data_IF_299764394474
#
_entry.id   IF_299764394474
#
_cell.length_a   1.000
_cell.length_b   1.000
_cell.length_c   1.000
_cell.angle_alpha   90.00
_cell.angle_beta   90.00
_cell.angle_gamma   90.00
#
_symmetry.space_group_name_H-M   'P 1'
#
loop_
_entity.id
_entity.type
_entity.pdbx_description
1 polymer ?
#
# COMPACT_ATOMS: atom_id res chain seq x y z
N UNK A 1 6.12 -22.00 -5.80
CA UNK A 1 4.31 -22.06 -6.20
C UNK A 1 4.62 -22.06 -8.13
N UNK A 2 3.91 -22.60 -8.09
CA UNK A 2 4.07 -23.33 -9.68
C UNK A 2 2.80 -22.28 -10.61
N UNK A 3 2.80 -22.22 -11.78
CA UNK A 3 1.83 -21.06 -12.49
C UNK A 3 0.75 -21.50 -12.11
N UNK A 4 0.13 -22.69 -11.99
CA UNK A 4 -0.93 -22.98 -12.00
C UNK A 4 -1.57 -22.15 -10.18
N UNK A 5 -0.65 -22.69 -9.45
CA UNK A 5 -1.16 -21.93 -8.09
C UNK A 5 -0.89 -20.36 -8.54
N UNK A 6 -0.30 -20.17 -9.13
CA UNK A 6 0.16 -18.53 -8.67
C UNK A 6 -1.28 -17.76 -9.47
N UNK A 7 -2.07 -18.63 -10.72
CA UNK A 7 -3.09 -17.76 -11.83
C UNK A 7 -4.56 -18.37 -10.07
N UNK A 8 -4.90 -19.57 -9.82
CA UNK A 8 -5.74 -19.61 -8.58
C UNK A 8 -5.54 -18.94 -7.80
N UNK A 9 -4.02 -17.95 -6.96
CA UNK A 9 -4.11 -16.89 -6.27
C UNK A 9 -4.70 -15.64 -6.56
N UNK A 10 -4.21 -15.55 -8.02
CA UNK A 10 -4.35 -13.93 -8.47
C UNK A 10 -6.17 -13.75 -8.62
N UNK A 11 -6.67 -15.04 -8.83
CA UNK A 11 -8.23 -15.24 -8.77
C UNK A 11 -8.61 -14.81 -7.56
N UNK A 12 -8.21 -16.11 -7.09
CA UNK A 12 -8.38 -15.32 -5.30
C UNK A 12 -8.63 -13.89 -4.78
N UNK A 13 -7.28 -13.55 -4.95
CA UNK A 13 -7.13 -11.62 -4.58
C UNK A 13 -7.82 -11.05 -5.29
N UNK A 14 -8.03 -11.01 -6.67
CA UNK A 14 -9.17 -10.44 -7.20
C UNK A 14 -10.46 -10.48 -6.47
N UNK A 15 -11.12 -11.37 -6.22
CA UNK A 15 -11.88 -11.52 -5.38
C UNK A 15 -12.01 -10.49 -4.01
N UNK A 16 -11.47 -11.07 -3.48
CA UNK A 16 -11.48 -10.20 -2.17
C UNK A 16 -10.99 -8.86 -1.94
N UNK A 17 -10.16 -8.68 -3.12
CA UNK A 17 -10.37 -7.16 -3.59
C UNK A 17 -11.85 -6.81 -3.56
N UNK A 18 -12.59 -7.05 -4.62
CA UNK A 18 -13.64 -6.77 -5.22
C UNK A 18 -14.25 -6.40 -4.25
N UNK A 19 -14.68 -7.55 -3.18
CA UNK A 19 -15.56 -7.15 -1.72
C UNK A 19 -14.88 -6.34 -0.85
N UNK A 20 -13.52 -6.07 -1.46
CA UNK A 20 -13.15 -5.03 -0.08
C UNK A 20 -13.13 -3.86 -0.17
N UNK A 21 -13.58 -3.28 -2.40
CA UNK A 21 -13.85 -2.34 -2.76
C UNK A 21 -15.09 -1.70 -2.20
N UNK A 22 -15.96 -2.25 -2.28
CA UNK A 22 -17.23 -2.13 -2.47
C UNK A 22 -17.53 -1.97 -0.84
N UNK A 23 -16.65 -2.18 0.22
CA UNK A 23 -16.49 -2.03 1.64
C UNK A 23 -15.92 -0.32 1.47
N UNK A 24 -15.38 -0.22 0.60
CA UNK A 24 -14.11 1.61 0.58
C UNK A 24 -15.79 2.36 -0.24
N UNK A 25 -16.51 1.85 -0.83
CA UNK A 25 -17.49 2.97 -1.64
C UNK A 25 -16.76 3.13 -3.00
N UNK A 26 -15.81 1.94 -3.31
CA UNK A 26 -16.09 1.81 -4.75
C UNK A 26 -16.41 0.73 -5.18
N UNK A 27 -16.15 1.04 -6.96
CA UNK A 27 -17.04 0.30 -7.77
C UNK A 27 -16.30 -1.52 -7.63
N UNK A 28 -16.70 -2.62 -7.69
CA UNK A 28 -16.22 -3.86 -7.43
C UNK A 28 -14.91 -4.08 -8.09
N UNK A 29 -14.85 -3.39 -9.77
CA UNK A 29 -13.87 -3.52 -10.88
C UNK A 29 -12.42 -2.97 -9.83
N UNK A 30 -12.86 -1.85 -9.26
CA UNK A 30 -11.57 -1.44 -8.57
C UNK A 30 -10.55 -2.43 -8.16
N UNK A 31 -11.21 -3.93 -7.72
CA UNK A 31 -10.39 -4.67 -6.67
C UNK A 31 -9.90 -5.34 -8.02
N UNK A 32 -10.34 -5.96 -9.00
CA UNK A 32 -9.32 -6.71 -9.94
C UNK A 32 -8.40 -5.23 -10.95
N UNK A 33 -8.84 -4.79 -11.20
CA UNK A 33 -8.54 -3.25 -11.38
C UNK A 33 -6.78 -3.09 -10.88
N UNK A 34 -7.19 -2.68 -9.53
CA UNK A 34 -5.90 -3.11 -8.43
C UNK A 34 -4.94 -4.24 -9.03
N UNK A 35 -5.29 -5.55 -8.73
CA UNK A 35 -4.75 -6.84 -9.29
C UNK A 35 -3.97 -6.90 -9.87
N UNK A 36 -4.67 -6.63 -11.68
CA UNK A 36 -4.60 -6.58 -13.56
C UNK A 36 -2.54 -6.14 -13.02
N UNK A 37 -3.06 -4.53 -12.46
CA UNK A 37 -2.11 -3.31 -13.12
C UNK A 37 -1.19 -3.16 -12.17
N UNK A 38 -1.31 -3.55 -10.40
CA UNK A 38 0.16 -2.90 -9.79
C UNK A 38 0.33 -4.54 -8.56
N UNK A 39 -0.26 -5.86 -9.17
CA UNK A 39 -0.12 -6.96 -8.15
C UNK A 39 0.63 -7.92 -9.35
N UNK A 40 1.98 -8.54 -8.94
CA UNK A 40 2.49 -9.20 -10.02
C UNK A 40 2.85 -10.98 -9.03
N UNK A 41 1.96 -11.33 -9.48
CA UNK A 41 2.03 -12.81 -8.90
C UNK A 41 3.46 -13.72 -9.38
N UNK A 42 4.67 -13.99 -8.71
CA UNK A 42 5.86 -14.72 -9.29
C UNK A 42 5.58 -15.73 -9.28
N UNK A 43 5.19 -16.98 -10.06
CA UNK A 43 5.80 -18.53 -9.84
C UNK A 43 7.22 -18.48 -9.73
N UNK A 44 7.98 -19.97 -9.14
CA UNK A 44 9.12 -20.04 -9.16
C UNK A 44 9.85 -20.64 -10.29
N UNK A 45 9.29 -20.96 -11.51
CA UNK A 45 9.62 -21.09 -12.84
C UNK A 45 10.42 -19.72 -13.45
N UNK A 46 9.53 -18.88 -13.21
CA UNK A 46 10.25 -16.78 -13.55
C UNK A 46 11.34 -16.51 -12.38
N UNK A 47 11.72 -17.05 -11.40
CA UNK A 47 12.62 -16.80 -10.83
C UNK A 47 13.87 -17.38 -10.91
N UNK A 48 14.17 -18.67 -11.77
CA UNK A 48 15.09 -19.41 -11.90
C UNK A 48 15.93 -18.26 -13.37
N UNK A 49 15.45 -17.62 -14.23
CA UNK A 49 15.74 -16.93 -14.96
C UNK A 49 16.31 -15.03 -14.16
N UNK A 50 16.41 -15.37 -13.49
CA UNK A 50 16.27 -13.50 -12.70
C UNK A 50 18.16 -13.28 -11.95
N UNK A 51 18.69 -12.75 -12.72
CA UNK A 51 20.30 -12.38 -11.35
C UNK A 51 19.91 -10.87 -10.88
N UNK A 52 19.86 -11.14 -9.33
CA UNK A 52 19.67 -9.28 -8.80
C UNK A 52 20.57 -9.66 -8.25
N UNK A 53 20.98 -7.92 -8.81
CA UNK A 53 22.32 -7.24 -8.64
C UNK A 53 21.92 -5.78 -8.15
N UNK A 54 22.43 -6.30 -6.73
CA UNK A 54 22.00 -5.06 -5.42
C UNK A 54 22.19 -5.14 -3.88
N UNK A 55 22.76 -4.29 -3.54
CA UNK A 55 22.71 -4.52 -2.12
C UNK A 55 21.50 -4.88 -1.43
N UNK A 56 20.33 -4.44 -1.88
CA UNK A 56 18.98 -5.38 -1.38
C UNK A 56 18.76 -7.04 -1.62
N UNK A 57 19.52 -7.07 -2.36
CA UNK A 57 19.40 -8.98 -2.60
C UNK A 57 18.73 -9.51 -1.83
N UNK A 58 18.93 -9.82 -0.16
CA UNK A 58 18.45 -10.29 0.72
C UNK A 58 17.01 -10.14 0.69
N UNK A 59 16.29 -9.22 0.35
CA UNK A 59 14.89 -8.98 1.02
C UNK A 59 14.22 -9.26 -0.58
N UNK A 60 14.96 -9.59 -1.17
CA UNK A 60 14.49 -10.01 -2.50
C UNK A 60 14.24 -11.49 -2.49
N UNK A 61 15.14 -11.83 -1.84
CA UNK A 61 15.21 -13.87 -1.54
C UNK A 61 13.44 -14.50 -0.95
N UNK A 62 12.56 -13.50 -0.15
CA UNK A 62 12.07 -13.81 0.34
C UNK A 62 10.21 -13.57 0.16
N UNK A 63 10.10 -13.27 -1.38
CA UNK A 63 8.69 -12.50 -1.50
C UNK A 63 8.63 -13.25 -3.32
N UNK A 64 7.30 -13.39 -3.17
CA UNK A 64 6.55 -13.80 -4.91
C UNK A 64 5.76 -13.29 -5.10
N UNK A 65 5.21 -12.49 -4.53
CA UNK A 65 4.44 -11.48 -4.74
C UNK A 65 4.63 -9.92 -4.95
N UNK A 66 4.62 -8.96 -5.96
CA UNK A 66 5.09 -7.89 -5.22
C UNK A 66 3.85 -6.47 -5.89
N UNK A 67 3.96 -5.44 -5.19
CA UNK A 67 2.89 -4.51 -5.40
C UNK A 67 3.74 -2.84 -5.99
N UNK A 68 3.51 -3.02 -7.03
CA UNK A 68 3.63 -1.54 -7.81
C UNK A 68 3.32 -0.65 -6.56
N UNK A 69 3.40 0.01 -5.53
CA UNK A 69 3.14 0.85 -4.91
C UNK A 69 2.97 2.29 -5.03
N UNK A 70 3.61 2.57 -6.00
CA UNK A 70 3.78 4.14 -6.02
C UNK A 70 3.17 4.31 -7.33
N UNK A 71 3.01 3.26 -8.17
CA UNK A 71 2.07 3.62 -9.21
C UNK A 71 0.99 3.43 -9.22
N UNK A 72 0.40 3.04 -7.95
CA UNK A 72 -1.20 2.14 -7.52
C UNK A 72 -1.48 3.58 -7.16
N UNK A 73 -1.04 3.95 -6.39
CA UNK A 73 -0.92 5.43 -5.38
C UNK A 73 -1.19 6.64 -6.46
N UNK A 74 -0.01 6.90 -7.24
CA UNK A 74 -0.40 7.66 -8.79
C UNK A 74 -1.57 7.38 -9.24
N UNK A 75 -2.06 6.58 -9.77
CA UNK A 75 -3.43 5.90 -10.52
C UNK A 75 -4.19 6.83 -9.28
N UNK A 76 -4.42 6.16 -8.87
CA UNK A 76 -5.78 6.62 -7.24
C UNK A 76 -5.99 8.12 -7.11
N UNK A 77 -4.62 8.79 -7.69
CA UNK A 77 -4.64 10.44 -7.46
C UNK A 77 -5.43 10.84 -9.01
N UNK A 78 -5.17 10.13 -10.02
CA UNK A 78 -5.71 10.29 -11.30
C UNK A 78 -6.97 9.93 -11.42
N UNK A 79 -7.22 8.86 -11.28
CA UNK A 79 -8.84 8.14 -11.07
C UNK A 79 -9.66 9.79 -10.10
N UNK A 80 -9.44 10.08 -8.98
CA UNK A 80 -10.00 10.53 -8.17
C UNK A 80 -10.20 12.27 -8.76
N UNK A 81 -9.19 12.33 -10.08
CA UNK A 81 -9.27 14.02 -10.44
C UNK A 81 -10.10 13.50 -11.97
N UNK A 82 -10.41 12.17 -12.64
CA UNK A 82 -11.41 12.26 -13.13
C UNK A 82 -12.58 12.05 -13.07
N UNK A 83 -13.19 11.48 -12.19
CA UNK A 83 -14.38 11.20 -11.03
C UNK A 83 -15.06 12.48 -10.51
N UNK A 84 -14.00 13.71 -10.72
CA UNK A 84 -14.57 14.98 -9.79
C UNK A 84 -14.70 14.46 -8.56
N UNK A 85 -14.10 13.54 -7.80
CA UNK A 85 -14.93 13.11 -6.35
C UNK A 85 -13.12 12.87 -5.67
N UNK A 86 -12.57 14.31 -4.91
CA UNK A 86 -11.60 13.80 -3.85
C UNK A 86 -11.03 13.37 -3.30
N UNK A 87 -12.25 12.82 -2.57
CA UNK A 87 -12.47 11.73 -1.61
C UNK A 87 -11.93 10.52 -1.92
N UNK A 88 -12.70 9.74 -2.88
CA UNK A 88 -12.44 8.56 -3.76
C UNK A 88 -11.21 8.00 -3.84
N UNK A 89 -9.80 9.61 -3.60
CA UNK A 89 -8.36 8.60 -3.88
C UNK A 89 -8.44 8.17 -2.05
N UNK A 90 -8.34 8.47 -1.33
CA UNK A 90 -8.34 8.15 0.09
C UNK A 90 -9.21 6.37 0.26
N UNK A 91 -10.24 6.71 -0.67
CA UNK A 91 -10.91 5.25 -0.93
C UNK A 91 -9.99 4.44 -1.61
N UNK A 92 -9.49 4.34 -2.73
CA UNK A 92 -8.51 3.78 -3.50
C UNK A 92 -7.15 3.24 -3.23
N UNK A 93 -6.48 4.66 -2.54
CA UNK A 93 -5.53 3.82 -1.14
C UNK A 93 -5.61 3.06 -0.13
N UNK A 94 -6.66 3.02 0.54
CA UNK A 94 -7.14 2.07 1.10
C UNK A 94 -7.28 0.89 1.08
N UNK A 95 -7.92 0.66 -0.49
CA UNK A 95 -7.80 -0.62 -1.31
C UNK A 95 -6.12 -1.16 -1.21
N UNK A 96 -5.59 -0.34 -1.76
CA UNK A 96 -4.39 -0.61 -2.00
C UNK A 96 -3.84 -1.43 -0.87
N UNK A 97 -3.69 -0.56 0.75
CA UNK A 97 -3.02 -0.63 1.56
C UNK A 97 -3.63 -2.18 2.07
N UNK A 98 -4.70 -2.39 1.58
CA UNK A 98 -5.49 -3.50 2.30
C UNK A 98 -4.99 -5.12 1.41
N UNK A 99 -4.90 -4.46 0.28
CA UNK A 99 -4.45 -5.23 -0.59
C UNK A 99 -2.43 -6.20 -0.46
N UNK A 100 -1.76 -5.57 0.43
CA UNK A 100 -1.12 -5.33 0.64
C UNK A 100 -1.15 -6.72 2.57
N UNK A 101 -1.57 -6.34 3.17
CA UNK A 101 -2.00 -7.32 4.39
C UNK A 101 -3.01 -8.49 3.73
N UNK A 102 -3.67 -8.82 2.73
CA UNK A 102 -4.34 -9.98 2.40
C UNK A 102 -3.16 -10.68 1.89
N UNK A 103 -2.27 -10.01 0.88
CA UNK A 103 -0.31 -10.84 0.66
C UNK A 103 0.44 -11.27 1.55
N UNK A 104 0.58 -10.41 3.36
CA UNK A 104 1.07 -10.39 4.53
C UNK A 104 0.83 -11.53 5.31
N UNK A 105 -0.92 -12.24 5.07
CA UNK A 105 -1.72 -12.68 5.58
C UNK A 105 -1.84 -12.03 7.07
N UNK A 106 -1.62 -10.68 7.46
CA UNK A 106 -2.00 -10.26 8.54
C UNK A 106 -3.02 -10.19 8.64
N UNK A 107 -3.59 -10.47 10.27
CA UNK A 107 -4.72 -10.73 10.74
C UNK A 107 -5.33 -9.55 10.28
N UNK A 108 -7.28 -9.70 9.90
CA UNK A 108 -7.78 -8.72 9.63
C UNK A 108 -7.79 -7.88 10.68
N UNK A 109 -6.97 -6.79 10.57
CA UNK A 109 -7.05 -5.25 11.20
C UNK A 109 -8.05 -4.33 9.79
N UNK A 110 -8.75 -3.55 10.43
CA UNK A 110 -9.48 -2.52 10.20
C UNK A 110 -8.86 -1.44 9.96
N UNK A 111 -8.37 -1.25 8.23
CA UNK A 111 -7.75 -0.56 8.03
C UNK A 111 -8.37 1.31 8.32
N UNK A 112 -7.78 1.88 8.84
CA UNK A 112 -8.57 3.00 8.95
C UNK A 112 -8.52 4.14 7.76
N UNK A 113 -9.43 5.48 7.37
CA UNK A 113 -9.00 6.10 6.72
C UNK A 113 -7.75 7.00 6.63
N UNK A 114 -7.31 7.18 8.20
CA UNK A 114 -6.38 7.77 8.35
C UNK A 114 -4.46 7.05 8.04
N UNK A 115 -4.70 5.95 7.94
CA UNK A 115 -3.71 5.07 7.07
C UNK A 115 -3.44 5.34 5.63
N UNK A 116 -4.33 5.79 5.05
CA UNK A 116 -4.62 6.13 3.63
C UNK A 116 -3.85 7.77 3.43
N UNK A 117 -4.53 8.40 4.72
CA UNK A 117 -3.75 9.87 4.55
C UNK A 117 -2.45 9.73 4.84
N UNK A 118 -2.23 8.82 5.82
CA UNK A 118 -0.77 8.67 5.99
C UNK A 118 0.51 8.60 4.92
N UNK A 119 -0.48 7.48 3.79
CA UNK A 119 0.45 7.15 3.09
C UNK A 119 0.19 8.79 1.74
N UNK A 120 -1.05 8.79 1.26
CA UNK A 120 -1.05 10.28 0.49
C UNK A 120 -0.43 11.47 0.99
N UNK A 121 0.13 11.95 2.18
CA UNK A 121 0.81 13.05 2.58
C UNK A 121 2.39 12.54 2.18
N UNK A 122 2.61 10.92 2.66
CA UNK A 122 4.51 10.56 2.52
C UNK A 122 4.18 10.72 1.13
N UNK A 123 3.26 10.13 0.16
CA UNK A 123 3.54 10.54 -0.95
C UNK A 123 3.70 11.91 -1.83
N UNK A 124 2.92 12.84 -1.36
CA UNK A 124 2.98 14.76 -1.49
C UNK A 124 4.45 15.08 -0.93
N UNK A 125 4.54 13.95 -0.30
CA UNK A 125 6.28 14.92 0.37
C UNK A 125 7.48 13.75 -0.62
N UNK A 126 7.21 13.27 -1.64
CA UNK A 126 8.34 12.57 -1.90
C UNK A 126 9.58 11.38 -1.02
N UNK A 127 8.07 11.19 -0.44
CA UNK A 127 9.10 10.22 1.21
C UNK A 127 10.06 8.87 0.05
N UNK A 128 9.80 8.76 -1.19
CA UNK A 128 10.68 7.37 -1.17
C UNK A 128 12.28 7.36 -1.60
N UNK A 129 12.57 8.49 -1.81
CA UNK A 129 14.31 8.91 -2.23
C UNK A 129 14.65 9.45 -0.28
N UNK A 130 14.19 10.87 -0.25
CA UNK A 130 14.89 11.47 0.73
C UNK A 130 14.28 11.06 2.42
N UNK A 131 13.41 10.63 2.61
CA UNK A 131 12.62 10.35 3.36
C UNK A 131 11.45 12.08 3.68
N UNK A 132 11.29 11.74 5.13
CA UNK A 132 10.35 12.48 5.86
C UNK A 132 10.92 12.40 7.52
N UNK A 133 11.03 13.61 8.08
CA UNK A 133 11.45 13.55 9.77
C UNK A 133 10.45 13.19 10.07
N UNK A 134 10.18 11.76 11.60
CA UNK A 134 8.77 11.46 12.06
C UNK A 134 8.17 12.81 12.94
N UNK A 135 8.76 12.97 13.04
CA UNK A 135 8.20 14.31 14.54
C UNK A 135 7.45 15.27 14.00
N UNK A 136 8.27 15.96 12.70
CA UNK A 136 7.36 16.73 12.08
C UNK A 136 6.35 16.40 11.02
N UNK A 137 6.56 14.98 10.68
CA UNK A 137 5.42 14.79 9.74
C UNK A 137 4.47 14.39 10.67
N UNK A 138 4.32 13.55 11.87
CA UNK A 138 3.74 13.55 12.93
C UNK A 138 2.30 14.56 12.96
N UNK A 139 3.15 15.70 13.59
CA UNK A 139 2.45 16.94 13.75
C UNK A 139 1.78 17.55 12.22
N UNK A 140 2.52 17.30 11.37
CA UNK A 140 1.74 17.72 10.12
C UNK A 140 0.67 16.87 9.04
N UNK A 141 0.48 15.46 9.74
CA UNK A 141 -0.53 14.99 9.66
C UNK A 141 -1.61 15.30 10.66
N UNK A 142 -1.39 15.74 11.83
CA UNK A 142 -2.58 16.12 12.47
C UNK A 142 -2.63 17.41 12.32
N UNK A 143 -2.05 18.26 11.58
CA UNK A 143 -2.99 19.59 11.22
C UNK A 143 -3.43 19.73 10.30
N UNK A 144 -2.67 18.31 9.37
CA UNK A 144 -3.86 18.50 7.78
C UNK A 144 -5.02 17.72 8.28
N UNK A 145 -5.47 16.40 9.07
CA UNK A 145 -6.31 16.01 9.20
C UNK A 145 -7.13 17.09 10.29
N UNK A 146 -6.97 17.72 10.73
CA UNK A 146 -7.70 18.28 11.37
C UNK A 146 -8.44 20.05 10.59
N UNK A 147 -7.71 20.44 9.57
CA UNK A 147 -7.81 21.18 8.62
C UNK A 147 -9.17 20.19 7.43
N UNK A 148 -8.93 18.82 7.47
CA UNK A 148 -9.65 18.05 6.39
C UNK A 148 -11.00 17.78 7.31
N UNK A 149 -10.60 16.96 8.30
CA UNK A 149 -12.14 16.75 8.99
C UNK A 149 -12.68 17.05 10.03
N UNK A 150 -12.23 18.52 10.61
CA UNK A 150 -12.52 19.27 11.36
C UNK A 150 -12.80 19.14 12.72
N UNK A 151 -12.03 17.87 12.99
CA UNK A 151 -12.12 17.41 14.20
C UNK A 151 -9.89 16.58 14.90
N UNK A 152 -9.63 17.30 15.51
CA UNK A 152 -7.90 16.72 16.40
C UNK A 152 -8.13 15.51 16.51
N UNK A 153 -7.01 14.68 15.83
CA UNK A 153 -6.60 13.71 16.14
C UNK A 153 -5.45 13.61 16.84
N UNK A 154 -5.38 12.01 18.33
CA UNK A 154 -4.15 11.76 19.27
C UNK A 154 -2.99 11.32 18.28
N UNK A 155 -1.91 11.73 18.75
CA UNK A 155 -0.24 11.25 17.81
C UNK A 155 -0.55 9.99 17.93
N UNK A 156 -0.98 9.11 19.13
CA UNK A 156 -1.02 7.98 18.97
C UNK A 156 -1.83 7.59 18.10
N UNK A 157 -3.14 7.94 17.83
CA UNK A 157 -3.30 7.12 16.11
C UNK A 157 -2.59 7.58 14.89
N UNK A 158 -1.73 8.54 14.38
CA UNK A 158 -0.96 8.65 13.52
C UNK A 158 0.53 7.67 13.92
N UNK A 159 0.81 7.65 14.51
CA UNK A 159 1.93 6.76 14.96
C UNK A 159 1.37 4.95 15.21
N UNK A 160 -0.21 4.81 15.06
CA UNK A 160 -0.37 3.69 15.10
C UNK A 160 -0.65 3.15 13.31
N UNK A 161 -1.50 4.17 12.57
CA UNK A 161 -0.86 4.50 10.90
C UNK A 161 0.45 4.16 10.13
N UNK A 162 1.16 4.98 10.94
CA UNK A 162 2.87 4.65 10.13
C UNK A 162 3.26 3.25 10.56
N UNK A 163 2.81 2.79 12.59
CA UNK A 163 3.09 1.29 12.56
C UNK A 163 2.49 0.55 11.65
N UNK A 164 1.57 0.26 10.91
CA UNK A 164 0.48 -0.16 10.15
C UNK A 164 1.22 -0.31 8.45
N UNK A 165 2.05 0.75 8.00
CA UNK A 165 2.77 0.87 7.23
C UNK A 165 3.86 0.31 7.23
N UNK A 166 4.33 0.39 8.72
CA UNK A 166 5.99 -0.59 8.99
C UNK A 166 5.58 -2.06 8.86
N UNK A 167 4.32 -2.79 9.36
CA UNK A 167 4.06 -4.19 9.01
C UNK A 167 4.19 -4.65 8.24
N UNK A 168 3.56 -4.06 6.79
CA UNK A 168 3.27 -4.26 5.60
C UNK A 168 4.51 -4.15 4.72
N UNK A 169 5.45 -3.28 5.49
CA UNK A 169 6.81 -3.17 4.22
C UNK A 169 6.48 -1.97 3.40
N UNK A 170 5.45 -1.27 3.49
CA UNK A 170 4.95 -0.02 2.89
C UNK A 170 6.08 0.91 3.08
N UNK A 171 6.54 1.20 4.22
CA UNK A 171 7.52 1.86 4.41
C UNK A 171 8.59 1.79 5.28
N UNK A 172 9.59 1.98 5.61
CA UNK A 172 11.24 1.91 6.59
C UNK A 172 11.32 3.08 6.96
N UNK A 173 11.70 3.00 8.00
CA UNK A 173 12.65 3.93 9.24
C UNK A 173 13.90 3.97 9.08
N UNK A 174 14.84 5.47 8.72
CA UNK A 174 15.62 5.06 8.65
C UNK A 174 15.96 6.52 9.27
N UNK A 175 17.10 6.95 10.93
CA UNK A 175 17.61 7.47 11.31
C UNK A 175 16.97 8.72 11.56
N UNK A 176 15.61 8.74 11.55
CA UNK A 176 14.85 9.41 12.59
C UNK A 176 14.14 9.87 11.30
N UNK A 177 14.06 9.30 9.99
CA UNK A 177 12.89 9.75 9.03
C UNK A 177 12.39 8.21 8.24
N UNK A 178 10.97 8.67 8.24
CA UNK A 178 10.04 7.88 7.24
C UNK A 178 10.21 7.68 5.41
N UNK A 179 10.27 6.66 5.34
CA UNK A 179 10.59 6.61 3.53
C UNK A 179 9.78 5.11 3.63
N UNK A 180 8.79 6.03 2.21
CA UNK A 180 7.62 5.33 1.53
C UNK A 180 8.54 4.14 0.28
N UNK A 181 8.00 2.59 0.57
CA UNK A 181 8.54 1.92 -0.59
C UNK A 181 7.66 2.07 -1.50
N UNK A 182 8.26 2.08 -2.76
CA UNK A 182 8.21 2.13 -4.48
C UNK A 182 7.01 0.58 -4.63
N UNK A 183 7.53 0.02 -3.66
CA UNK A 183 6.95 -1.40 -3.61
C UNK A 183 7.20 -2.21 -2.15
N UNK A 184 5.86 -2.88 -2.40
CA UNK A 184 5.50 -3.91 -1.06
C UNK A 184 5.79 -5.62 -1.92
N UNK A 185 6.62 -6.32 -1.04
CA UNK A 185 6.80 -7.33 -1.14
C UNK A 185 6.43 -8.47 -0.61
N UNK A 186 5.57 -9.48 -0.60
CA UNK A 186 4.85 -10.45 0.00
C UNK A 186 5.05 -12.05 -0.93
N UNK A 187 4.77 -12.68 0.43
CA UNK A 187 5.13 -14.10 0.09
C UNK A 187 4.00 -15.06 0.61
N UNK A 188 3.59 -15.69 -0.33
CA UNK A 188 2.41 -16.77 -0.40
C UNK A 188 3.28 -17.74 0.17
N UNK A 189 2.82 -18.14 1.51
CA UNK A 189 3.47 -19.88 1.76
C UNK A 189 2.55 -20.56 1.46
#
# INVERSE_FOLDING_TARGET
>A
MTRKEAMEYNDSLKKELEQAALKYGLEETAGAYIVDNYITVLPEDARKGMIFLGEDSASYKAGNIKIDLKKAVIAGLEFAASVSKPESVFNYIQLIIVSAFFIGKSAKQELSRLDAYVVYLLHKKGAYDTGVEEERFISEVQEWYQQKEGESIGREAVVDAINNLYRIKAADFNSGNIFLKEHVWGKVQ
#
